data_IF_320510955364
#
_entry.id   IF_320510955364
#
_cell.length_a   1.000
_cell.length_b   1.000
_cell.length_c   1.000
_cell.angle_alpha   90.00
_cell.angle_beta   90.00
_cell.angle_gamma   90.00
#
_symmetry.space_group_name_H-M   'P 1'
#
loop_
_entity.id
_entity.type
_entity.pdbx_description
1 polymer ?
#
# COMPACT_ATOMS: atom_id res chain seq x y z
N UNK A 1 -55.26 -49.18 36.24
CA UNK A 1 -54.78 -49.30 34.86
C UNK A 1 -54.35 -48.16 34.62
N UNK A 2 -52.99 -47.26 34.93
CA UNK A 2 -52.34 -46.31 35.10
C UNK A 2 -51.88 -45.88 33.26
N UNK A 3 -52.17 -44.64 32.53
CA UNK A 3 -51.34 -44.55 31.64
C UNK A 3 -50.38 -43.64 32.27
N UNK A 4 -49.29 -44.42 31.43
CA UNK A 4 -47.90 -43.68 31.22
C UNK A 4 -47.66 -42.07 30.23
N UNK A 5 -47.46 -41.33 31.35
CA UNK A 5 -46.34 -39.72 30.92
C UNK A 5 -45.22 -40.67 29.75
N UNK A 6 -45.41 -40.00 28.51
CA UNK A 6 -44.08 -39.84 27.45
C UNK A 6 -43.63 -38.40 28.10
N UNK A 7 -42.59 -38.86 28.38
CA UNK A 7 -41.79 -37.06 28.26
C UNK A 7 -40.76 -36.73 27.29
N UNK A 8 -41.59 -36.20 26.16
CA UNK A 8 -40.95 -35.82 25.07
C UNK A 8 -39.63 -34.79 25.52
N UNK A 9 -37.88 -35.34 25.65
CA UNK A 9 -37.03 -34.32 25.64
C UNK A 9 -36.43 -33.83 24.30
N UNK A 10 -37.28 -32.07 24.76
CA UNK A 10 -36.47 -31.44 23.07
C UNK A 10 -35.07 -31.39 23.55
N UNK A 11 -34.34 -31.99 22.51
CA UNK A 11 -33.11 -31.43 22.47
C UNK A 11 -32.95 -30.75 21.58
N UNK A 12 -33.05 -29.44 21.87
CA UNK A 12 -32.83 -27.82 21.31
C UNK A 12 -31.21 -28.43 20.68
N UNK A 13 -30.78 -28.75 19.20
CA UNK A 13 -29.59 -28.45 18.95
C UNK A 13 -29.06 -26.98 18.80
N UNK A 14 -28.49 -26.63 19.20
CA UNK A 14 -27.75 -25.34 18.82
C UNK A 14 -26.64 -25.66 17.60
N UNK A 15 -27.35 -25.76 16.79
CA UNK A 15 -26.28 -25.39 15.50
C UNK A 15 -25.51 -23.58 15.76
N UNK A 16 -24.80 -24.05 16.28
CA UNK A 16 -23.30 -23.11 16.06
C UNK A 16 -23.12 -23.10 14.54
N UNK A 17 -23.93 -21.89 13.73
CA UNK A 17 -23.40 -21.41 12.25
C UNK A 17 -22.03 -20.55 12.95
N UNK A 18 -21.02 -21.85 12.86
CA UNK A 18 -20.10 -20.92 12.16
C UNK A 18 -19.85 -20.35 11.11
N UNK A 19 -20.07 -18.92 11.04
CA UNK A 19 -19.85 -17.94 9.77
C UNK A 19 -18.41 -18.42 9.57
N UNK A 20 -18.35 -19.40 8.45
CA UNK A 20 -17.10 -19.16 7.72
C UNK A 20 -16.74 -17.70 7.13
N UNK A 21 -15.87 -17.14 7.73
CA UNK A 21 -15.10 -16.03 7.23
C UNK A 21 -15.07 -16.02 5.78
N UNK A 22 -15.52 -14.81 4.79
CA UNK A 22 -15.23 -15.61 3.80
C UNK A 22 -13.89 -15.83 3.13
N UNK A 23 -13.37 -16.67 3.39
CA UNK A 23 -12.28 -16.90 2.96
C UNK A 23 -12.37 -16.13 1.01
N UNK A 24 -11.40 -15.52 0.74
CA UNK A 24 -11.34 -15.32 -0.76
C UNK A 24 -10.51 -16.44 -1.29
N UNK A 25 -10.97 -16.53 -2.72
CA UNK A 25 -9.96 -17.47 -4.00
C UNK A 25 -9.12 -17.79 -3.45
N UNK A 26 -8.58 -19.08 -3.22
CA UNK A 26 -7.16 -19.63 -2.48
C UNK A 26 -6.02 -19.45 -3.98
N UNK A 27 -6.86 -19.00 -4.99
CA UNK A 27 -5.65 -18.59 -6.14
C UNK A 27 -6.84 -17.24 -7.45
N UNK A 28 -5.89 -16.45 -8.03
CA UNK A 28 -6.75 -15.30 -8.76
C UNK A 28 -5.77 -15.31 -9.88
N UNK A 29 -6.21 -14.91 -10.98
CA UNK A 29 -5.48 -14.52 -12.05
C UNK A 29 -5.97 -13.08 -12.53
N UNK A 30 -4.64 -12.46 -12.62
CA UNK A 30 -4.61 -10.87 -13.19
C UNK A 30 -4.42 -10.89 -14.72
N UNK A 31 -5.14 -10.20 -15.28
CA UNK A 31 -4.32 -9.34 -16.59
C UNK A 31 -4.31 -7.96 -16.57
N UNK A 32 -2.99 -7.40 -16.86
CA UNK A 32 -2.57 -6.52 -17.03
C UNK A 32 -2.28 -6.20 -18.49
N UNK A 33 -3.04 -5.08 -19.17
CA UNK A 33 -3.36 -5.22 -20.04
C UNK A 33 -2.30 -3.53 -20.61
N UNK A 34 -1.40 -3.05 -21.43
CA UNK A 34 -0.86 -2.08 -21.66
C UNK A 34 -0.73 -2.08 -23.17
N UNK A 35 -1.44 -0.68 -23.63
CA UNK A 35 -0.91 -0.01 -24.91
C UNK A 35 -0.11 0.60 -24.70
N UNK A 36 0.81 0.94 -25.70
CA UNK A 36 2.30 2.33 -25.64
C UNK A 36 2.35 2.72 -26.99
N UNK A 37 2.18 3.81 -27.39
CA UNK A 37 2.49 4.43 -28.71
C UNK A 37 3.60 5.14 -28.35
N UNK A 38 4.15 5.60 -29.62
CA UNK A 38 5.19 7.24 -29.79
C UNK A 38 4.20 7.41 -30.69
N UNK A 39 3.21 8.66 -31.15
CA UNK A 39 2.91 9.34 -32.29
C UNK A 39 4.18 10.80 -32.43
N UNK A 40 4.53 11.35 -31.88
CA UNK A 40 5.35 12.51 -31.84
C UNK A 40 7.21 12.19 -31.76
N UNK A 41 7.61 10.84 -31.28
CA UNK A 41 8.89 10.53 -31.33
C UNK A 41 9.58 11.38 -30.08
N UNK A 42 8.44 12.03 -28.78
CA UNK A 42 9.17 12.27 -27.84
C UNK A 42 9.02 11.14 -26.67
N UNK A 43 7.96 11.97 -25.72
CA UNK A 43 7.98 10.49 -24.45
C UNK A 43 6.58 9.51 -25.07
N UNK A 44 6.74 8.62 -24.54
CA UNK A 44 5.81 7.58 -25.31
C UNK A 44 4.33 7.48 -24.13
N UNK A 45 3.28 7.33 -25.00
CA UNK A 45 1.99 7.51 -24.26
C UNK A 45 1.23 5.79 -24.31
N UNK A 46 0.94 6.13 -22.60
CA UNK A 46 1.07 4.39 -22.15
C UNK A 46 -0.41 4.45 -21.07
N UNK A 47 -0.78 4.11 -22.20
CA UNK A 47 -2.60 3.30 -20.84
C UNK A 47 -2.13 1.94 -20.55
N UNK A 48 -3.13 1.69 -19.29
CA UNK A 48 -3.27 0.49 -18.37
C UNK A 48 -4.74 0.31 -18.52
N UNK A 49 -4.89 -1.33 -18.35
CA UNK A 49 -6.35 -1.55 -17.61
C UNK A 49 -5.83 -2.99 -16.85
N UNK A 50 -6.49 -3.03 -15.92
CA UNK A 50 -5.89 -4.06 -14.71
C UNK A 50 -7.27 -4.79 -14.64
N UNK A 51 -7.69 -6.10 -14.93
CA UNK A 51 -8.70 -7.23 -15.00
C UNK A 51 -8.51 -8.03 -13.88
N UNK A 52 -9.17 -8.54 -12.56
CA UNK A 52 -8.88 -9.42 -11.96
C UNK A 52 -10.37 -10.60 -12.77
N UNK A 53 -9.63 -12.16 -12.46
CA UNK A 53 -10.99 -13.23 -12.28
C UNK A 53 -11.75 -13.37 -11.01
N UNK A 54 -10.82 -13.00 -10.44
CA UNK A 54 -11.79 -12.42 -9.04
C UNK A 54 -12.58 -11.05 -8.13
N UNK A 55 -13.48 -10.53 -8.24
CA UNK A 55 -14.20 -9.25 -7.96
C UNK A 55 -13.64 -9.19 -6.27
N UNK A 56 -12.99 -10.00 -5.92
CA UNK A 56 -12.84 -9.93 -4.13
C UNK A 56 -11.40 -9.62 -3.90
N UNK A 57 -10.30 -9.64 -5.49
CA UNK A 57 -9.17 -9.42 -5.32
C UNK A 57 -8.77 -8.59 -6.61
N UNK A 58 -7.87 -7.50 -5.63
CA UNK A 58 -7.37 -6.59 -7.02
C UNK A 58 -6.28 -6.32 -6.93
N UNK A 59 -5.81 -6.02 -8.07
CA UNK A 59 -4.13 -5.46 -8.17
C UNK A 59 -3.70 -3.44 -8.15
N UNK A 60 -3.42 -3.21 -7.30
CA UNK A 60 -2.82 -1.90 -7.09
C UNK A 60 -1.17 -2.10 -7.46
N UNK A 61 -1.24 -0.78 -8.21
CA UNK A 61 0.39 -0.30 -8.43
C UNK A 61 0.26 1.17 -8.70
N UNK A 62 1.54 1.62 -8.79
CA UNK A 62 2.09 2.90 -8.43
C UNK A 62 1.47 3.41 -9.79
N UNK A 63 1.16 4.20 -10.88
CA UNK A 63 1.24 4.87 -12.12
C UNK A 63 2.34 5.18 -12.41
N UNK A 64 3.56 5.21 -11.34
CA UNK A 64 4.97 5.98 -12.00
C UNK A 64 5.72 4.97 -12.42
N UNK A 65 5.56 5.07 -13.92
CA UNK A 65 7.00 4.16 -15.02
C UNK A 65 8.01 4.50 -14.57
N UNK A 66 8.93 4.36 -14.21
CA UNK A 66 10.41 4.30 -13.98
C UNK A 66 11.33 4.08 -15.55
N UNK A 67 11.30 4.56 -16.27
CA UNK A 67 12.14 4.97 -17.30
C UNK A 67 11.61 4.03 -18.26
N UNK A 68 11.25 4.96 -19.29
CA UNK A 68 11.19 4.18 -20.67
C UNK A 68 12.19 4.72 -21.58
N UNK A 69 13.54 4.23 -21.31
CA UNK A 69 14.11 4.19 -22.45
C UNK A 69 14.25 3.07 -23.62
N UNK A 70 13.58 3.40 -24.24
CA UNK A 70 13.50 3.44 -25.55
C UNK A 70 14.21 3.54 -26.58
N UNK A 71 15.56 2.82 -26.40
CA UNK A 71 16.51 2.76 -27.83
C UNK A 71 15.86 1.78 -28.82
N UNK A 72 15.91 2.35 -30.09
CA UNK A 72 15.50 1.78 -31.36
C UNK A 72 15.26 0.25 -31.60
N UNK A 73 15.71 -0.35 -30.45
CA UNK A 73 16.11 -1.89 -30.43
C UNK A 73 15.84 -2.45 -29.59
N UNK A 74 15.35 -1.81 -27.94
CA UNK A 74 15.02 -2.48 -26.78
C UNK A 74 13.92 -1.61 -26.02
N UNK A 75 12.67 -2.56 -25.77
CA UNK A 75 11.40 -1.94 -24.99
C UNK A 75 11.79 -2.54 -23.48
N UNK A 76 12.18 -1.87 -22.71
CA UNK A 76 11.82 -1.80 -21.21
C UNK A 76 10.85 -1.60 -20.47
N UNK A 77 9.71 -2.38 -20.13
CA UNK A 77 8.80 -1.74 -19.35
C UNK A 77 8.93 -2.74 -18.14
N UNK A 78 9.03 -1.17 -16.69
CA UNK A 78 9.00 -1.53 -15.34
C UNK A 78 8.18 -0.98 -15.21
N UNK A 79 7.01 -1.94 -13.93
CA UNK A 79 5.85 -1.66 -13.54
C UNK A 79 6.33 -1.70 -11.81
N UNK A 80 6.18 -0.53 -11.23
CA UNK A 80 6.68 -0.15 -9.45
C UNK A 80 4.99 -0.64 -8.72
N UNK A 81 5.98 -0.85 -7.59
CA UNK A 81 4.68 -1.11 -6.60
C UNK A 81 3.75 -1.73 -6.82
N UNK A 82 3.91 -3.22 -7.43
CA UNK A 82 2.80 -4.28 -8.04
C UNK A 82 2.20 -4.47 -6.20
N UNK A 83 0.70 -4.37 -5.87
CA UNK A 83 0.28 -5.29 -4.99
C UNK A 83 -0.84 -5.89 -5.22
N UNK A 84 -1.01 -7.01 -4.84
CA UNK A 84 -2.12 -8.32 -4.92
C UNK A 84 -2.99 -8.27 -3.65
N UNK A 85 -3.84 -7.74 -3.57
CA UNK A 85 -4.56 -7.69 -2.47
C UNK A 85 -6.00 -7.68 -2.37
N UNK A 86 -6.68 -8.78 -1.69
CA UNK A 86 -8.20 -9.31 -1.22
C UNK A 86 -8.65 -8.37 -0.42
N UNK A 87 -10.30 -8.18 -0.74
CA UNK A 87 -10.96 -6.95 0.25
C UNK A 87 -10.81 -7.46 1.56
N UNK A 88 -10.50 -8.74 1.78
CA UNK A 88 -10.06 -9.52 3.36
C UNK A 88 -9.00 -8.99 3.54
N UNK A 89 -8.20 -7.75 2.45
CA UNK A 89 -6.64 -7.25 3.58
C UNK A 89 -5.51 -8.19 2.69
N UNK A 90 -5.89 -9.64 2.72
CA UNK A 90 -4.90 -10.59 2.57
C UNK A 90 -3.91 -10.85 1.48
N UNK A 91 -2.82 -10.55 1.54
CA UNK A 91 -1.79 -10.52 0.18
C UNK A 91 -2.23 -11.96 -0.45
N UNK A 92 -1.65 -11.56 -1.66
CA UNK A 92 -1.45 -12.64 -2.53
C UNK A 92 0.08 -12.64 -3.29
N UNK A 93 0.46 -13.61 -3.31
CA UNK A 93 1.69 -13.99 -3.85
C UNK A 93 1.70 -14.51 -5.21
N UNK A 94 2.61 -13.84 -6.22
CA UNK A 94 2.81 -13.90 -7.87
C UNK A 94 3.57 -15.60 -7.74
N UNK A 95 2.73 -16.33 -8.37
CA UNK A 95 3.06 -17.85 -8.84
C UNK A 95 4.36 -17.46 -10.28
N UNK A 96 3.16 -17.13 -11.02
CA UNK A 96 3.96 -17.19 -12.77
C UNK A 96 3.29 -15.62 -12.97
N UNK A 97 4.38 -15.40 -14.35
CA UNK A 97 4.00 -14.36 -15.33
C UNK A 97 4.00 -14.82 -16.28
N UNK A 98 3.15 -14.79 -17.56
CA UNK A 98 2.79 -15.08 -18.82
C UNK A 98 2.80 -13.76 -19.70
N UNK A 99 3.54 -13.31 -20.55
CA UNK A 99 3.72 -11.68 -21.24
C UNK A 99 3.11 -12.26 -22.79
N UNK A 100 1.85 -11.74 -23.10
CA UNK A 100 1.68 -11.51 -24.73
C UNK A 100 1.28 -10.34 -25.36
N UNK A 101 1.51 -10.64 -26.55
CA UNK A 101 1.72 -9.71 -27.60
C UNK A 101 0.82 -9.48 -28.46
N UNK A 102 0.10 -8.37 -28.50
CA UNK A 102 -1.19 -8.40 -29.69
C UNK A 102 -0.46 -8.26 -30.99
N UNK A 103 -0.46 -9.62 -32.11
CA UNK A 103 -0.11 -9.25 -33.66
C UNK A 103 -1.36 -9.42 -34.54
N UNK A 104 -1.20 -8.14 -35.27
CA UNK A 104 -2.22 -7.12 -35.85
C UNK A 104 -2.47 -8.08 -36.93
N UNK A 105 -1.30 -8.78 -37.73
CA UNK A 105 -1.70 -9.36 -39.12
C UNK A 105 -2.30 -10.60 -38.32
N UNK A 106 -2.36 -11.59 -37.82
CA UNK A 106 -3.28 -12.68 -37.28
C UNK A 106 -4.51 -12.29 -36.09
N UNK A 107 -4.41 -10.88 -35.97
CA UNK A 107 -5.74 -10.31 -35.15
C UNK A 107 -5.59 -11.22 -34.14
N UNK A 108 -4.81 -11.91 -32.90
CA UNK A 108 -4.72 -12.61 -31.78
C UNK A 108 -3.42 -12.14 -31.00
N UNK A 109 -3.49 -12.49 -29.83
CA UNK A 109 -2.78 -12.48 -28.82
C UNK A 109 -1.48 -13.36 -29.24
N UNK A 110 -0.53 -13.44 -28.96
CA UNK A 110 0.71 -14.84 -29.10
C UNK A 110 1.33 -14.00 -27.81
N UNK A 111 1.65 -15.57 -27.16
CA UNK A 111 2.71 -15.56 -25.99
C UNK A 111 4.41 -15.03 -26.71
N UNK A 112 4.82 -14.31 -25.80
CA UNK A 112 6.19 -14.11 -26.05
C UNK A 112 6.83 -14.89 -25.06
N UNK A 113 8.03 -15.85 -26.00
CA UNK A 113 8.61 -16.61 -25.40
C UNK A 113 10.21 -16.18 -25.56
N UNK A 114 10.45 -15.11 -26.43
CA UNK A 114 11.58 -14.50 -26.40
C UNK A 114 11.65 -13.31 -25.64
N UNK A 115 10.81 -13.36 -24.57
CA UNK A 115 10.96 -12.13 -23.37
C UNK A 115 11.86 -13.08 -22.34
N UNK A 116 12.31 -11.71 -21.76
CA UNK A 116 12.40 -11.70 -20.13
C UNK A 116 11.72 -10.94 -19.49
N UNK A 117 11.07 -11.51 -18.51
CA UNK A 117 10.03 -11.11 -17.51
C UNK A 117 11.17 -11.61 -16.13
N UNK A 118 10.98 -11.18 -15.25
CA UNK A 118 11.48 -10.86 -14.21
C UNK A 118 10.04 -10.15 -12.98
N UNK A 119 10.02 -10.29 -11.43
CA UNK A 119 9.07 -10.07 -10.64
C UNK A 119 9.96 -10.41 -9.39
N UNK A 120 10.39 -9.22 -8.80
CA UNK A 120 11.17 -9.08 -7.71
C UNK A 120 10.17 -8.39 -6.07
N UNK A 121 10.02 -9.02 -5.20
CA UNK A 121 9.68 -8.98 -4.14
C UNK A 121 10.99 -7.45 -3.69
N UNK A 122 10.57 -6.49 -3.17
CA UNK A 122 10.88 -5.92 -2.32
C UNK A 122 11.22 -5.89 -1.16
N UNK A 123 12.35 -6.93 -0.99
CA UNK A 123 13.12 -6.83 0.69
C UNK A 123 13.41 -5.71 1.42
N UNK A 124 14.12 -4.68 1.15
CA UNK A 124 14.34 -3.54 1.75
C UNK A 124 13.95 -2.22 2.01
N UNK A 125 13.25 -2.57 2.93
CA UNK A 125 11.83 -1.65 2.66
C UNK A 125 12.01 -0.40 4.32
N UNK A 126 12.06 0.50 4.39
CA UNK A 126 11.93 1.45 5.24
C UNK A 126 10.58 2.02 5.43
N UNK A 127 10.23 2.24 6.73
CA UNK A 127 8.85 2.90 7.20
C UNK A 127 8.98 3.82 8.15
N UNK A 128 8.20 4.59 7.79
CA UNK A 128 8.04 5.85 9.20
C UNK A 128 6.98 5.87 9.24
N UNK A 129 5.90 5.34 10.71
CA UNK A 129 5.23 5.62 11.37
C UNK A 129 5.36 7.52 11.69
N UNK A 130 3.78 8.17 11.92
CA UNK A 130 3.52 9.18 12.19
C UNK A 130 2.88 9.26 12.68
N UNK A 131 2.37 9.57 14.37
CA UNK A 131 1.55 9.15 14.99
C UNK A 131 1.11 10.61 15.97
N UNK A 132 -0.36 10.82 15.63
CA UNK A 132 -1.02 11.99 16.45
C UNK A 132 -1.27 11.52 17.94
N UNK A 133 -0.37 12.48 18.88
CA UNK A 133 -0.23 12.59 19.58
C UNK A 133 -1.07 13.57 20.56
N UNK A 134 -2.13 14.39 19.74
CA UNK A 134 -2.95 15.42 20.58
C UNK A 134 -3.93 15.30 21.59
N UNK A 135 -4.53 15.69 22.37
CA UNK A 135 -5.17 15.15 23.41
C UNK A 135 -6.40 14.97 22.71
N UNK A 136 -7.42 15.41 22.29
CA UNK A 136 -8.36 15.20 20.84
C UNK A 136 -8.54 13.46 21.30
N UNK A 137 -7.64 12.95 20.57
CA UNK A 137 -8.08 11.26 21.26
C UNK A 137 -8.24 10.69 22.68
N UNK A 138 -7.81 11.65 23.55
CA UNK A 138 -8.09 11.17 25.14
C UNK A 138 -7.77 9.73 25.42
N UNK A 139 -8.88 8.64 25.84
CA UNK A 139 -8.26 7.38 26.33
C UNK A 139 -8.16 6.59 25.37
N UNK A 140 -8.26 6.86 24.12
CA UNK A 140 -8.12 5.87 22.39
C UNK A 140 -6.82 5.77 22.18
N UNK A 141 -5.79 6.95 22.98
CA UNK A 141 -4.79 7.37 22.78
C UNK A 141 -3.58 5.59 23.14
N UNK A 142 -4.28 5.16 23.84
CA UNK A 142 -3.57 4.45 24.45
C UNK A 142 -3.68 2.92 23.77
N UNK A 143 -5.14 2.76 23.06
CA UNK A 143 -5.45 1.84 22.07
C UNK A 143 -4.17 1.94 20.55
N UNK A 144 -4.12 3.22 20.42
CA UNK A 144 -3.65 3.64 19.32
C UNK A 144 -2.32 3.40 18.95
N UNK A 145 -1.80 3.33 20.49
CA UNK A 145 -0.01 2.95 21.02
C UNK A 145 -0.10 1.67 20.65
N UNK A 146 -1.08 0.59 20.71
CA UNK A 146 -1.12 -0.88 21.06
C UNK A 146 -1.31 -1.08 19.30
N UNK A 147 -2.17 -0.49 18.67
CA UNK A 147 -1.90 -0.47 17.11
C UNK A 147 -0.55 -0.32 16.05
N UNK A 148 0.12 0.52 16.49
CA UNK A 148 1.10 1.15 16.48
C UNK A 148 1.76 0.16 16.59
N UNK A 149 2.23 -0.45 18.16
CA UNK A 149 2.77 -1.60 18.28
C UNK A 149 2.59 -2.94 17.64
N UNK A 150 1.31 -3.64 17.47
CA UNK A 150 0.80 -4.48 16.41
C UNK A 150 1.51 -4.10 14.90
N UNK A 151 1.26 -2.57 14.09
CA UNK A 151 2.05 -2.53 12.79
C UNK A 151 3.31 -3.05 12.66
N UNK A 152 3.85 -2.53 13.92
CA UNK A 152 5.68 -2.96 13.88
C UNK A 152 6.03 -4.33 13.84
N UNK A 153 5.18 -4.88 15.00
CA UNK A 153 5.83 -6.27 15.03
C UNK A 153 4.84 -6.89 12.98
N UNK A 154 4.07 -6.78 12.49
CA UNK A 154 3.20 -7.18 11.07
C UNK A 154 4.82 -6.93 10.23
N UNK A 155 4.91 -5.82 10.58
CA UNK A 155 6.28 -5.08 9.49
C UNK A 155 7.26 -5.93 9.53
N UNK A 156 7.85 -6.26 10.51
CA UNK A 156 8.88 -7.46 10.76
C UNK A 156 8.85 -8.56 10.93
N UNK A 157 7.65 -9.12 10.51
CA UNK A 157 7.28 -10.04 10.84
C UNK A 157 7.36 -11.09 9.01
N UNK A 158 6.52 -9.61 8.14
CA UNK A 158 6.84 -10.05 7.02
C UNK A 158 8.02 -9.50 6.30
N UNK A 159 8.77 -8.57 6.52
CA UNK A 159 10.28 -7.99 6.02
C UNK A 159 11.09 -8.10 7.37
N UNK A 160 11.88 -8.98 7.71
CA UNK A 160 12.87 -8.89 9.24
C UNK A 160 13.87 -8.22 8.71
N UNK A 161 14.40 -7.48 7.58
CA UNK A 161 15.27 -6.41 7.31
C UNK A 161 14.95 -5.38 7.55
N UNK A 162 13.54 -5.08 7.45
CA UNK A 162 12.86 -3.38 7.91
C UNK A 162 13.65 -2.79 8.33
N UNK A 163 13.55 -1.55 8.47
CA UNK A 163 14.22 -0.77 9.83
C UNK A 163 12.84 0.59 9.51
N UNK A 164 12.34 0.74 10.89
CA UNK A 164 11.32 1.83 10.85
C UNK A 164 11.48 3.06 11.61
N UNK A 165 11.43 3.98 11.36
CA UNK A 165 11.42 5.71 11.85
C UNK A 165 9.84 5.45 12.61
N UNK A 166 9.96 6.55 13.71
CA UNK A 166 8.93 6.82 14.60
C UNK A 166 9.02 8.36 14.51
N UNK A 167 7.76 9.23 14.27
CA UNK A 167 7.62 10.89 14.64
C UNK A 167 5.99 10.74 15.53
N UNK A 168 6.57 10.95 16.36
CA UNK A 168 5.45 11.65 16.88
C UNK A 168 5.00 13.25 17.18
N UNK A 169 3.78 13.59 17.73
CA UNK A 169 3.45 14.78 17.12
C UNK A 169 2.36 15.54 18.02
N UNK A 170 2.19 16.50 18.77
CA UNK A 170 1.35 17.71 19.08
C UNK A 170 1.72 18.68 18.99
N UNK A 171 1.83 19.60 19.99
CA UNK A 171 2.49 21.14 20.04
C UNK A 171 3.75 20.71 19.61
N UNK A 172 4.51 19.63 19.84
CA UNK A 172 5.75 19.58 19.75
C UNK A 172 5.95 18.04 19.04
N UNK A 173 7.34 17.97 18.50
CA UNK A 173 7.32 16.87 17.26
C UNK A 173 8.60 16.33 18.14
N UNK A 174 8.49 15.05 18.70
CA UNK A 174 9.52 14.05 18.42
C UNK A 174 9.81 12.95 17.56
N UNK A 175 10.79 12.87 17.15
CA UNK A 175 10.96 11.46 16.66
C UNK A 175 12.29 10.32 17.13
N UNK A 176 11.93 9.11 16.52
CA UNK A 176 13.12 8.32 16.34
C UNK A 176 13.51 7.96 15.52
N UNK A 177 14.99 8.16 14.89
CA UNK A 177 15.72 7.66 13.60
C UNK A 177 15.08 6.89 13.31
N UNK A 178 15.01 5.40 12.01
CA UNK A 178 15.25 4.68 11.42
C UNK A 178 15.98 3.62 12.19
N UNK A 179 15.65 2.34 12.61
CA UNK A 179 15.65 1.41 13.13
C UNK A 179 15.28 -0.21 13.18
N UNK A 180 16.26 -0.87 13.33
CA UNK A 180 15.73 -2.52 13.17
C UNK A 180 15.27 -3.13 15.01
N UNK A 181 15.83 -2.58 15.76
CA UNK A 181 15.73 -2.72 16.83
C UNK A 181 14.06 -2.40 17.75
N UNK A 182 13.29 -3.73 17.53
CA UNK A 182 11.68 -3.49 17.94
C UNK A 182 11.71 -3.28 19.15
N UNK A 183 12.34 -3.02 20.43
CA UNK A 183 12.95 -2.91 21.47
C UNK A 183 12.88 -1.75 21.76
N UNK A 184 13.62 -0.85 20.71
CA UNK A 184 14.29 0.59 20.88
C UNK A 184 12.49 1.59 20.39
N UNK A 185 11.75 0.92 19.12
CA UNK A 185 10.66 1.40 18.78
C UNK A 185 9.32 1.34 19.79
N UNK A 186 9.50 -0.02 20.35
CA UNK A 186 7.92 -0.07 21.41
C UNK A 186 8.43 0.89 22.54
N UNK A 187 9.54 1.08 23.04
CA UNK A 187 9.89 1.87 24.33
C UNK A 187 9.36 3.30 23.71
N UNK A 188 9.65 3.51 22.33
CA UNK A 188 9.48 5.05 22.38
C UNK A 188 7.85 5.24 22.47
N UNK A 189 7.31 4.24 21.40
CA UNK A 189 5.58 4.55 21.69
C UNK A 189 5.45 4.39 22.82
N UNK A 190 6.05 3.46 24.03
CA UNK A 190 5.34 3.65 25.07
C UNK A 190 5.20 5.01 25.99
N UNK A 191 6.41 5.83 25.42
CA UNK A 191 7.04 7.11 26.13
C UNK A 191 6.01 8.30 25.61
N UNK A 192 5.43 8.01 24.31
CA UNK A 192 4.67 9.33 24.05
C UNK A 192 3.57 9.69 25.11
N UNK A 193 3.59 11.05 24.94
CA UNK A 193 2.43 11.43 25.51
C UNK A 193 1.64 12.71 24.97
N UNK A 194 0.69 12.93 25.25
CA UNK A 194 -0.20 13.41 24.70
C UNK A 194 0.08 15.00 24.98
N UNK A 195 0.28 16.20 23.92
CA UNK A 195 0.16 17.43 23.91
C UNK A 195 -1.04 18.12 23.33
N UNK A 196 -0.92 19.57 23.52
CA UNK A 196 -2.55 20.10 23.24
C UNK A 196 -2.89 20.70 21.51
N UNK A 197 -1.66 20.35 20.59
CA UNK A 197 -2.69 20.79 19.34
C UNK A 197 -1.96 19.86 18.58
N UNK A 198 -1.89 20.11 17.23
CA UNK A 198 -1.83 19.07 16.10
C UNK A 198 -0.59 20.08 14.94
N UNK A 199 0.02 19.40 14.99
CA UNK A 199 1.29 19.83 13.66
C UNK A 199 1.24 18.90 12.69
N UNK A 200 0.48 18.46 12.05
CA UNK A 200 0.52 17.46 11.24
C UNK A 200 1.50 17.87 10.11
N UNK A 201 1.64 18.55 9.73
CA UNK A 201 2.20 19.15 7.96
C UNK A 201 3.83 18.94 8.74
N UNK A 202 4.10 19.68 9.78
CA UNK A 202 5.54 19.61 10.02
C UNK A 202 5.68 18.35 10.22
N UNK A 203 5.30 17.50 10.97
CA UNK A 203 5.54 16.00 11.54
C UNK A 203 5.64 15.01 10.46
N UNK A 204 4.66 15.27 9.39
CA UNK A 204 4.92 14.19 7.69
C UNK A 204 6.22 15.04 7.25
N UNK A 205 6.32 16.51 7.14
CA UNK A 205 7.61 16.71 6.23
C UNK A 205 9.09 15.89 6.83
N UNK A 206 8.95 16.04 8.50
CA UNK A 206 9.70 15.21 8.96
C UNK A 206 9.97 13.62 8.70
N UNK A 207 8.59 12.95 8.73
CA UNK A 207 9.20 11.53 8.50
C UNK A 207 9.18 11.42 6.65
N UNK A 208 9.33 12.21 5.88
CA UNK A 208 9.70 12.15 4.83
C UNK A 208 11.21 12.42 4.35
N UNK A 209 11.50 13.49 5.24
CA UNK A 209 12.98 13.73 5.39
C UNK A 209 13.94 12.27 5.99
N UNK A 210 13.11 11.41 6.52
CA UNK A 210 14.20 10.24 7.63
C UNK A 210 13.93 9.62 6.05
N UNK A 211 13.04 9.19 5.51
CA UNK A 211 13.08 8.38 4.20
C UNK A 211 13.81 8.87 3.38
N UNK A 212 14.11 10.32 3.00
CA UNK A 212 15.72 10.85 2.11
C UNK A 212 16.46 10.57 2.35
N UNK A 213 17.24 10.05 3.42
CA UNK A 213 18.43 9.94 3.77
C UNK A 213 18.54 8.22 3.47
N UNK A 214 17.30 7.73 3.66
CA UNK A 214 17.28 6.07 3.31
C UNK A 214 17.74 5.55 2.04
N UNK A 215 18.92 4.40 2.51
CA UNK A 215 18.78 3.96 0.75
C UNK A 215 18.11 2.70 0.18
N UNK A 216 16.93 2.53 0.98
CA UNK A 216 16.38 1.17 1.14
C UNK A 216 15.17 1.50 -0.63
N UNK A 217 14.94 0.24 -0.90
CA UNK A 217 14.17 0.40 -2.72
C UNK A 217 12.82 0.78 -2.14
N UNK A 218 12.56 0.22 -0.89
CA UNK A 218 10.89 0.17 -0.75
C UNK A 218 11.11 1.34 0.73
N UNK A 219 9.70 2.42 0.27
CA UNK A 219 9.53 3.46 1.27
C UNK A 219 8.37 3.58 1.10
N UNK A 220 7.96 3.42 2.87
CA UNK A 220 6.70 3.98 2.98
C UNK A 220 6.27 4.99 3.94
N UNK A 221 5.39 6.32 4.12
CA UNK A 221 4.98 7.00 5.35
C UNK A 221 3.71 6.13 5.68
N UNK A 222 3.92 6.11 6.73
CA UNK A 222 1.81 5.74 7.59
C UNK A 222 1.75 6.81 8.41
N UNK A 223 0.56 8.12 7.88
CA UNK A 223 0.61 9.19 8.81
C UNK A 223 -0.80 8.74 9.55
N UNK A 224 -0.92 8.74 10.97
CA UNK A 224 -2.33 8.60 11.36
C UNK A 224 -2.78 10.02 12.42
N UNK A 225 -3.67 10.43 12.07
CA UNK A 225 -4.39 11.73 12.82
C UNK A 225 -5.71 11.42 13.38
N UNK A 226 -6.59 12.18 14.06
CA UNK A 226 -7.85 12.31 14.30
C UNK A 226 -8.47 13.43 14.32
N UNK A 227 -7.00 14.38 13.23
CA UNK A 227 -7.76 16.23 13.75
C UNK A 227 -6.77 16.94 12.62
N UNK A 228 -7.45 18.34 12.50
CA UNK A 228 -6.62 18.92 11.44
C UNK A 228 -5.65 19.81 11.85
N UNK A 229 -4.53 20.16 10.90
CA UNK A 229 -3.33 20.69 11.68
C UNK A 229 -4.03 22.00 12.10
N UNK A 230 -3.40 22.86 13.16
CA UNK A 230 -3.96 23.70 13.78
C UNK A 230 -2.13 24.74 14.20
N UNK A 231 -1.38 24.10 13.93
CA UNK A 231 -0.03 24.64 14.48
C UNK A 231 1.30 24.14 14.19
N UNK A 232 1.18 23.46 12.92
CA UNK A 232 2.76 23.41 12.11
C UNK A 232 3.03 25.09 11.56
N UNK A 233 4.53 25.19 11.67
CA UNK A 233 4.66 26.37 10.83
C UNK A 233 3.81 26.99 9.46
N UNK A 234 4.31 27.89 8.75
CA UNK A 234 3.31 28.45 7.86
C UNK A 234 3.42 27.90 6.37
N UNK A 235 5.45 27.64 6.51
CA UNK A 235 5.72 26.86 5.25
C UNK A 235 5.42 25.60 4.76
N UNK A 236 5.32 24.94 6.02
CA UNK A 236 4.21 23.45 6.18
C UNK A 236 3.22 23.42 5.31
N UNK A 237 2.75 23.20 4.12
CA UNK A 237 1.53 23.17 3.64
C UNK A 237 1.18 21.97 2.52
N UNK A 238 -0.11 21.20 2.91
CA UNK A 238 -0.07 19.97 2.18
C UNK A 238 0.12 20.49 0.67
N UNK A 239 0.34 21.37 0.13
CA UNK A 239 0.44 21.50 -1.34
C UNK A 239 2.14 21.65 -1.35
N UNK A 240 3.35 21.80 -0.79
CA UNK A 240 4.65 21.54 -0.27
C UNK A 240 5.10 20.07 0.33
N UNK A 241 3.79 19.42 0.60
CA UNK A 241 4.13 18.24 1.12
C UNK A 241 3.89 17.21 0.09
N UNK A 242 2.61 17.48 -0.98
CA UNK A 242 2.43 17.03 -1.90
C UNK A 242 3.76 17.37 -3.24
N UNK A 243 4.05 18.03 -3.02
CA UNK A 243 5.25 18.61 -4.10
C UNK A 243 6.67 17.48 -3.85
N UNK A 244 6.88 17.61 -2.15
CA UNK A 244 7.81 16.98 -1.95
C UNK A 244 7.58 14.99 -2.20
N UNK A 245 6.19 14.88 -2.26
CA UNK A 245 6.23 13.10 -2.49
C UNK A 245 6.41 12.80 -3.80
N UNK A 246 5.93 13.72 -4.57
CA UNK A 246 5.48 13.55 -6.01
C UNK A 246 6.47 14.22 -7.03
N UNK A 247 7.21 15.09 -6.82
CA UNK A 247 8.34 15.74 -7.43
C UNK A 247 9.56 15.03 -7.81
N UNK A 248 10.16 14.43 -8.86
CA UNK A 248 10.84 13.23 -9.10
C UNK A 248 12.37 14.13 -8.97
N UNK A 249 12.48 14.70 -7.88
CA UNK A 249 13.61 14.96 -7.85
C UNK A 249 14.68 14.31 -7.09
N UNK A 250 14.65 13.19 -6.40
CA UNK A 250 15.23 11.87 -6.37
C UNK A 250 14.44 10.81 -6.58
N UNK A 251 15.54 9.56 -7.47
CA UNK A 251 14.85 8.53 -7.63
C UNK A 251 13.83 7.50 -6.48
N UNK A 252 13.63 8.28 -5.36
CA UNK A 252 12.98 8.15 -4.68
C UNK A 252 11.57 7.73 -4.29
N UNK A 253 10.77 7.05 -4.33
CA UNK A 253 9.27 7.23 -4.49
C UNK A 253 8.92 6.92 -3.32
N UNK A 254 8.35 7.96 -2.08
CA UNK A 254 7.73 7.36 -1.12
C UNK A 254 6.53 7.12 -1.21
N UNK A 255 5.74 5.95 -0.96
CA UNK A 255 4.53 5.52 -0.28
C UNK A 255 3.39 6.33 0.44
N UNK A 256 2.91 7.03 0.49
CA UNK A 256 2.62 8.01 1.53
C UNK A 256 1.11 7.40 1.98
N UNK A 257 0.36 6.57 3.05
CA UNK A 257 -0.22 6.07 3.04
C UNK A 257 -1.03 7.42 4.68
N UNK A 258 -2.62 7.86 4.91
CA UNK A 258 -2.87 8.20 5.49
C UNK A 258 -4.38 7.37 5.96
N UNK A 259 -4.26 7.57 7.92
CA UNK A 259 -5.50 7.35 8.14
C UNK A 259 -6.27 8.44 9.41
N UNK A 260 -6.88 8.62 8.75
CA UNK A 260 -7.89 9.99 9.33
C UNK A 260 -8.79 9.31 10.22
N UNK A 261 -8.76 9.11 11.58
CA UNK A 261 -10.15 8.81 12.46
C UNK A 261 -10.95 10.05 13.03
N UNK A 262 -12.30 9.89 12.49
CA UNK A 262 -13.22 10.81 12.94
C UNK A 262 -13.75 10.82 14.54
N UNK A 263 -13.07 10.99 15.20
CA UNK A 263 -13.05 10.91 16.72
C UNK A 263 -13.98 11.90 16.75
N UNK A 264 -13.25 13.12 17.90
CA UNK A 264 -14.39 14.23 18.35
C UNK A 264 -13.68 15.43 17.91
N UNK A 265 -12.74 15.51 16.71
CA UNK A 265 -12.04 16.31 16.22
C UNK A 265 -12.39 17.13 14.73
N UNK A 266 -12.66 15.51 14.32
CA UNK A 266 -13.07 16.02 12.65
C UNK A 266 -11.81 15.67 11.89
N UNK A 267 -11.67 15.77 10.96
CA UNK A 267 -10.34 15.78 10.07
C UNK A 267 -10.80 16.15 8.41
N UNK A 268 -9.72 16.71 8.18
CA UNK A 268 -9.59 17.06 6.91
C UNK A 268 -9.49 16.02 5.87
N UNK A 269 -10.54 15.55 5.04
CA UNK A 269 -10.53 14.02 4.55
C UNK A 269 -9.98 14.76 3.37
N UNK A 270 -10.48 15.56 2.42
CA UNK A 270 -9.44 16.23 1.19
C UNK A 270 -8.20 16.16 1.25
N UNK A 271 -7.00 17.02 2.39
CA UNK A 271 -6.13 16.85 2.59
C UNK A 271 -5.45 15.86 2.71
N UNK A 272 -5.58 14.77 3.49
CA UNK A 272 -5.36 13.68 3.49
C UNK A 272 -5.43 12.42 2.58
N UNK A 273 -6.46 13.09 1.58
CA UNK A 273 -6.67 11.86 0.27
C UNK A 273 -5.78 12.87 -0.41
N UNK A 274 -5.23 14.02 -0.51
CA UNK A 274 -3.78 14.55 -1.36
C UNK A 274 -2.91 14.24 -0.65
N UNK A 275 -2.55 13.94 0.29
CA UNK A 275 -1.30 13.03 0.86
C UNK A 275 -0.81 12.20 0.88
N UNK A 276 -2.22 11.08 0.69
CA UNK A 276 -1.94 9.56 0.74
C UNK A 276 -1.25 10.06 -1.00
N UNK A 277 0.15 9.43 -1.65
CA UNK A 277 0.05 9.51 -3.08
C UNK A 277 1.30 8.20 -3.21
N UNK A 278 1.73 8.21 -4.32
CA UNK A 278 2.91 6.90 -5.15
C UNK A 278 1.91 5.40 -4.74
N UNK A 279 1.11 5.39 -4.84
CA UNK A 279 0.09 3.96 -4.74
C UNK A 279 0.30 3.75 -3.31
N UNK A 280 -0.17 4.68 -1.90
CA UNK A 280 -0.51 4.83 -0.65
C UNK A 280 -2.11 5.21 -0.85
N UNK A 281 -2.70 4.99 0.06
CA UNK A 281 -4.01 5.61 -0.20
C UNK A 281 -4.30 6.09 1.52
N UNK A 282 -5.52 6.76 1.47
CA UNK A 282 -6.11 7.55 2.60
C UNK A 282 -7.05 6.54 2.97
N UNK A 283 -7.45 6.27 4.27
CA UNK A 283 -8.75 5.35 4.75
C UNK A 283 -8.88 6.51 5.81
N UNK A 284 -10.40 6.57 6.12
CA UNK A 284 -11.26 6.77 7.12
C UNK A 284 -12.31 6.16 7.98
N UNK A 285 -11.54 5.70 9.29
CA UNK A 285 -12.67 4.54 9.52
C UNK A 285 -13.05 5.17 10.64
N UNK A 286 -14.29 4.59 11.49
CA UNK A 286 -15.18 5.86 12.03
C UNK A 286 -15.19 4.78 13.52
N UNK A 287 -14.82 4.02 13.62
CA UNK A 287 -14.55 3.79 14.83
C UNK A 287 -12.65 2.87 15.30
N UNK A 288 -12.88 3.05 16.97
CA UNK A 288 -11.43 2.52 17.09
C UNK A 288 -10.44 1.39 16.85
N UNK A 289 -11.62 -0.02 16.71
CA UNK A 289 -11.64 -0.80 15.82
C UNK A 289 -10.97 -1.01 14.51
N UNK A 290 -11.62 -0.35 13.96
CA UNK A 290 -11.62 -0.08 12.50
C UNK A 290 -9.64 0.75 12.10
N UNK A 291 -9.71 1.45 12.95
CA UNK A 291 -8.31 1.91 13.06
C UNK A 291 -7.24 0.81 12.99
N UNK A 292 -7.26 -0.15 13.79
CA UNK A 292 -6.44 -1.53 14.17
C UNK A 292 -6.37 -2.14 12.75
N UNK A 293 -7.86 -2.24 12.03
CA UNK A 293 -7.98 -3.15 10.92
C UNK A 293 -7.19 -2.45 9.74
N UNK A 294 -6.94 -1.69 9.81
CA UNK A 294 -6.37 -0.42 8.94
C UNK A 294 -5.06 -0.15 8.93
N UNK A 295 -4.30 -0.32 10.55
CA UNK A 295 -2.68 -0.43 10.51
C UNK A 295 -2.55 -1.80 9.97
N UNK A 296 -3.72 -2.70 10.30
CA UNK A 296 -2.70 -4.69 9.78
C UNK A 296 -3.06 -4.41 8.40
N UNK A 297 -4.27 -3.71 7.47
CA UNK A 297 -4.39 -3.70 6.33
C UNK A 297 -2.49 -2.87 5.60
N UNK A 298 -2.47 -1.78 6.09
CA UNK A 298 -1.39 -0.91 5.72
C UNK A 298 0.15 -1.69 6.15
N UNK A 299 0.10 -2.63 7.15
CA UNK A 299 1.39 -3.09 7.15
C UNK A 299 1.71 -4.13 5.92
N UNK A 300 0.43 -5.36 6.10
CA UNK A 300 0.55 -5.94 4.64
C UNK A 300 0.90 -5.13 3.60
N UNK A 301 0.29 -4.31 3.40
CA UNK A 301 0.44 -3.32 1.71
C UNK A 301 1.57 -3.04 1.64
N UNK A 302 2.66 -2.59 2.49
CA UNK A 302 3.67 -1.51 2.88
C UNK A 302 4.69 -3.47 2.47
N UNK A 303 4.63 -4.61 2.98
CA UNK A 303 5.02 -5.39 3.13
C UNK A 303 4.83 -6.24 2.20
N UNK A 304 4.67 -6.50 1.14
CA UNK A 304 4.40 -7.02 0.04
C UNK A 304 3.91 -6.43 -0.84
N UNK A 305 5.48 -5.86 -2.00
CA UNK A 305 5.56 -5.15 -3.05
C UNK A 305 6.24 -5.75 -3.91
N UNK A 306 6.02 -5.80 -5.11
CA UNK A 306 6.29 -6.11 -6.07
C UNK A 306 6.86 -5.48 -7.24
N UNK A 307 8.09 -5.27 -7.76
CA UNK A 307 8.28 -4.61 -9.26
C UNK A 307 8.56 -5.47 -10.57
N UNK A 308 7.75 -5.26 -11.39
CA UNK A 308 7.71 -6.02 -12.39
C UNK A 308 8.66 -5.29 -13.79
N UNK A 309 9.52 -6.33 -14.07
CA UNK A 309 10.68 -5.91 -15.41
C UNK A 309 10.30 -7.15 -16.41
N UNK A 310 10.01 -6.38 -17.67
CA UNK A 310 9.65 -6.95 -18.81
C UNK A 310 10.63 -6.04 -19.94
N UNK A 311 11.54 -7.58 -20.12
CA UNK A 311 12.80 -6.72 -21.19
C UNK A 311 12.31 -7.72 -22.38
N UNK A 312 12.01 -7.27 -23.87
CA UNK A 312 11.87 -7.71 -25.03
C UNK A 312 12.95 -7.50 -25.93
N UNK A 313 13.88 -8.18 -26.78
CA UNK A 313 15.03 -7.72 -27.11
C UNK A 313 14.88 -7.86 -28.57
N UNK A 314 14.01 -7.64 -29.52
CA UNK A 314 13.37 -7.60 -30.60
C UNK A 314 12.40 -6.68 -31.09
N UNK A 315 12.29 -5.16 -31.02
CA UNK A 315 11.00 -4.76 -31.57
C UNK A 315 11.11 -3.39 -32.11
N UNK A 316 10.51 -3.09 -33.17
CA UNK A 316 9.61 -2.01 -34.00
C UNK A 316 8.95 -1.54 -33.28
N UNK A 317 8.75 -0.03 -32.78
CA UNK A 317 7.23 -0.14 -32.04
C UNK A 317 6.56 0.85 -33.38
N UNK A 318 6.00 0.44 -34.17
CA UNK A 318 5.52 0.97 -35.34
C UNK A 318 4.81 2.69 -34.79
N UNK A 319 5.36 3.75 -35.25
CA UNK A 319 5.28 5.22 -34.62
C UNK A 319 3.77 5.26 -34.70
N UNK A 320 3.18 4.93 -35.59
CA UNK A 320 1.43 4.93 -35.29
C UNK A 320 0.80 4.32 -35.05
N UNK A 321 0.93 3.07 -34.50
CA UNK A 321 0.11 2.07 -34.03
C UNK A 321 0.54 2.04 -32.57
N UNK A 322 -0.54 1.92 -31.41
CA UNK A 322 0.08 1.36 -30.09
C UNK A 322 0.13 -0.33 -30.52
N UNK A 323 1.86 -0.65 -29.62
CA UNK A 323 1.64 -2.31 -29.38
C UNK A 323 0.79 -2.41 -27.87
N UNK A 324 0.45 -3.31 -28.39
CA UNK A 324 -0.36 -4.17 -27.10
C UNK A 324 0.32 -5.27 -26.79
N UNK A 325 -0.04 -4.96 -25.35
CA UNK A 325 0.82 -6.02 -24.25
C UNK A 325 -0.02 -6.57 -23.06
N UNK A 326 0.27 -8.19 -22.90
CA UNK A 326 -1.24 -8.51 -21.55
C UNK A 326 -0.58 -9.60 -21.20
N UNK A 327 0.04 -9.23 -19.80
CA UNK A 327 0.55 -10.05 -19.10
C UNK A 327 -0.39 -10.72 -18.11
N UNK A 328 -0.47 -11.89 -18.27
CA UNK A 328 -0.90 -12.50 -17.13
C UNK A 328 -0.56 -13.14 -16.14
N UNK A 329 -0.70 -13.03 -14.91
CA UNK A 329 -0.27 -12.96 -13.30
C UNK A 329 -0.99 -13.98 -12.62
N UNK A 330 -0.54 -14.84 -12.42
CA UNK A 330 -1.02 -15.53 -11.61
C UNK A 330 -0.55 -15.95 -10.27
N UNK A 331 -1.22 -15.88 -9.03
CA UNK A 331 -1.54 -15.19 -7.61
C UNK A 331 -1.84 -16.25 -7.05
N UNK A 332 -1.27 -16.56 -5.99
CA UNK A 332 -2.37 -17.47 -4.65
C UNK A 332 -2.05 -16.65 -3.65
N UNK A 333 -3.13 -17.07 -2.82
CA UNK A 333 -3.35 -16.90 -1.06
C UNK A 333 -2.24 -16.87 -0.12
N UNK A 334 -1.42 -15.74 0.21
CA UNK A 334 -0.11 -15.96 1.30
C UNK A 334 -0.79 -16.32 2.28
#
# INVERSE_FOLDING_TARGET
MKPGQILLLLVLVLTMACQKEDEGPRQTTFELHIDFWNPTGNDPEIRFDAQSSSPEVRIDFSKTFGGFAVPPNLTNVVIDNVRLIGNDNVNYEIEEITAYEFRDDINDWKEDVEFTMSYELIEDLDVVLVLDASASLGDDFETVKAFANDFIDSVFAASPSAEIGLVSFSDLIDYLPLTNDQNQLKTYIDSIQQGPFTSLYEALNMGIDLLQESEAEGKAVVTFTDGTDNNSAPQYTPGFLFDKLTQDTSNIKVNSFTIGFEGNGGVDRPVLETLAANGGVAVFPNTIDEVGQVFGSFSNSIANVYNLTYVRNQQVIPESDPARLRFVIQSSRK
#
